data_IF_892975753769
#
_entry.id   IF_892975753769
#
_cell.length_a   1.000
_cell.length_b   1.000
_cell.length_c   1.000
_cell.angle_alpha   90.00
_cell.angle_beta   90.00
_cell.angle_gamma   90.00
#
_symmetry.space_group_name_H-M   'P 1'
#
loop_
_entity.id
_entity.type
_entity.pdbx_description
1 polymer ?
#
# COMPACT_ATOMS: atom_id res chain seq x y z
N UNK A 1 -21.90 -20.89 58.86
CA UNK A 1 -21.55 -21.83 57.80
C UNK A 1 -21.70 -20.91 56.17
N UNK A 2 -20.18 -21.39 55.91
CA UNK A 2 -20.18 -20.82 54.61
C UNK A 2 -20.97 -21.47 53.50
N UNK A 3 -21.81 -21.07 53.30
CA UNK A 3 -23.02 -21.75 51.97
C UNK A 3 -22.28 -22.00 50.52
N UNK A 4 -21.96 -23.38 50.29
CA UNK A 4 -21.79 -23.90 49.28
C UNK A 4 -22.73 -23.34 48.09
N UNK A 5 -21.96 -22.91 46.93
CA UNK A 5 -22.92 -22.70 45.55
C UNK A 5 -22.50 -23.69 44.62
N UNK A 6 -23.58 -24.48 44.26
CA UNK A 6 -23.19 -25.66 43.41
C UNK A 6 -23.98 -25.05 41.81
N UNK A 7 -22.92 -25.39 41.10
CA UNK A 7 -23.39 -25.11 39.47
C UNK A 7 -24.87 -25.96 39.12
N UNK A 8 -25.68 -25.30 38.44
CA UNK A 8 -26.16 -26.26 38.08
C UNK A 8 -26.26 -26.57 37.19
N UNK A 9 -25.46 -26.58 35.85
CA UNK A 9 -24.88 -26.78 34.97
C UNK A 9 -24.03 -27.95 34.96
N UNK A 10 -22.99 -28.12 35.86
CA UNK A 10 -22.21 -29.76 35.99
C UNK A 10 -21.79 -29.72 37.69
N UNK A 11 -20.91 -30.93 37.95
CA UNK A 11 -21.54 -31.51 39.72
C UNK A 11 -20.23 -30.56 39.98
N UNK A 12 -19.66 -28.97 39.75
CA UNK A 12 -18.53 -28.18 40.39
C UNK A 12 -19.47 -27.48 41.40
N UNK A 13 -18.47 -27.35 42.64
CA UNK A 13 -19.07 -26.95 43.66
C UNK A 13 -18.39 -25.87 44.13
N UNK A 14 -18.94 -24.17 44.20
CA UNK A 14 -18.27 -22.97 44.33
C UNK A 14 -18.64 -22.09 46.10
N UNK A 15 -17.12 -21.89 46.39
CA UNK A 15 -17.14 -20.76 47.80
C UNK A 15 -17.74 -20.05 48.19
N UNK A 16 -18.10 -19.21 46.56
CA UNK A 16 -19.07 -17.81 47.10
C UNK A 16 -19.67 -17.77 45.89
N UNK A 17 -20.87 -17.18 45.80
CA UNK A 17 -21.84 -16.97 44.35
C UNK A 17 -20.78 -16.16 43.38
N UNK A 18 -19.71 -15.28 43.82
CA UNK A 18 -19.25 -14.88 42.61
C UNK A 18 -18.44 -15.49 41.91
N UNK A 19 -17.64 -16.73 42.98
CA UNK A 19 -17.25 -18.15 42.11
C UNK A 19 -17.58 -18.63 41.03
N UNK A 20 -19.27 -19.06 41.63
CA UNK A 20 -20.18 -19.60 40.83
C UNK A 20 -20.44 -18.76 39.33
N UNK A 21 -20.78 -17.34 39.36
CA UNK A 21 -20.87 -16.49 37.71
C UNK A 21 -19.53 -16.93 37.50
N UNK A 22 -18.04 -16.95 37.67
CA UNK A 22 -17.10 -16.62 37.69
C UNK A 22 -16.88 -18.48 36.52
N UNK A 23 -17.20 -18.92 37.03
CA UNK A 23 -17.01 -20.28 36.49
C UNK A 23 -18.11 -20.66 35.67
N UNK A 24 -19.13 -20.29 35.85
CA UNK A 24 -20.55 -20.55 34.62
C UNK A 24 -20.03 -19.62 33.68
N UNK A 25 -19.38 -18.45 33.41
CA UNK A 25 -19.35 -17.64 32.08
C UNK A 25 -18.04 -18.39 31.70
N UNK A 26 -16.87 -19.17 32.40
CA UNK A 26 -15.97 -19.69 31.74
C UNK A 26 -16.09 -20.75 31.23
N UNK A 27 -16.42 -21.56 31.60
CA UNK A 27 -16.46 -23.12 31.94
C UNK A 27 -18.05 -23.60 30.74
N UNK A 28 -19.64 -22.93 31.60
CA UNK A 28 -20.82 -23.21 30.66
C UNK A 28 -21.26 -21.78 30.05
N UNK A 29 -19.92 -21.26 29.48
CA UNK A 29 -20.47 -19.58 28.90
C UNK A 29 -21.63 -20.04 27.14
N UNK A 30 -22.45 -19.71 27.66
CA UNK A 30 -23.84 -19.66 26.66
C UNK A 30 -23.54 -18.67 25.72
N UNK A 31 -22.70 -18.53 24.87
CA UNK A 31 -22.91 -18.67 23.38
C UNK A 31 -24.02 -17.67 23.03
N UNK A 32 -24.86 -16.54 23.87
CA UNK A 32 -26.15 -16.18 22.70
C UNK A 32 -26.07 -16.95 21.26
N UNK A 33 -27.15 -18.11 21.43
CA UNK A 33 -27.20 -18.32 19.92
C UNK A 33 -27.22 -16.90 18.41
N UNK A 34 -26.02 -17.34 17.56
CA UNK A 34 -26.30 -15.89 16.86
C UNK A 34 -27.41 -15.68 16.21
N UNK A 35 -28.11 -14.63 16.46
CA UNK A 35 -29.79 -14.37 16.05
C UNK A 35 -29.45 -14.78 14.62
N UNK A 36 -30.70 -15.53 14.03
CA UNK A 36 -30.88 -16.13 12.82
C UNK A 36 -31.04 -15.09 11.94
N UNK A 37 -31.27 -13.31 12.64
CA UNK A 37 -31.22 -12.49 11.83
C UNK A 37 -29.71 -11.15 11.90
N UNK A 38 -28.77 -12.22 11.95
CA UNK A 38 -27.40 -11.43 11.48
C UNK A 38 -27.50 -11.67 9.87
N UNK A 39 -27.72 -10.54 9.03
CA UNK A 39 -27.11 -10.97 7.54
C UNK A 39 -26.12 -11.96 7.11
N UNK A 40 -26.60 -12.44 6.09
CA UNK A 40 -26.27 -13.56 5.46
C UNK A 40 -24.84 -12.75 5.19
N UNK A 41 -23.61 -13.64 5.56
CA UNK A 41 -22.06 -12.74 5.46
C UNK A 41 -21.94 -13.17 4.17
N UNK A 42 -22.38 -13.46 3.36
CA UNK A 42 -22.41 -13.75 2.15
C UNK A 42 -23.03 -12.77 0.98
N UNK A 43 -23.67 -12.12 1.58
CA UNK A 43 -24.68 -10.65 0.56
C UNK A 43 -23.83 -9.73 1.16
N UNK A 44 -23.54 -9.14 0.51
CA UNK A 44 -22.66 -8.09 -0.10
C UNK A 44 -23.93 -7.01 -0.66
N UNK A 45 -23.60 -5.43 -0.55
CA UNK A 45 -24.78 -4.66 -1.70
C UNK A 45 -23.03 -3.87 -2.04
N UNK A 46 -22.69 -3.68 -3.35
CA UNK A 46 -21.90 -2.90 -3.89
C UNK A 46 -22.17 -2.01 -3.89
N UNK A 47 -22.05 -0.49 -3.03
CA UNK A 47 -22.45 0.67 -3.69
C UNK A 47 -21.23 1.81 -3.99
N UNK A 48 -21.37 1.74 -5.96
CA UNK A 48 -20.48 2.38 -6.52
C UNK A 48 -20.16 3.87 -6.06
N UNK A 49 -18.70 4.47 -5.81
CA UNK A 49 -19.47 6.36 -5.95
C UNK A 49 -19.11 6.89 -7.31
N UNK A 50 -20.02 7.84 -7.69
CA UNK A 50 -20.59 7.96 -9.03
C UNK A 50 -19.37 8.58 -9.76
N UNK A 51 -17.51 8.83 -9.06
CA UNK A 51 -16.43 9.07 -9.90
C UNK A 51 -15.44 8.34 -9.34
N UNK A 52 -15.57 7.44 -8.41
CA UNK A 52 -14.34 6.26 -7.80
C UNK A 52 -14.67 5.02 -7.74
N UNK A 53 -15.17 4.64 -9.21
CA UNK A 53 -15.81 3.01 -9.41
C UNK A 53 -14.56 1.83 -9.33
N UNK A 54 -13.24 2.23 -9.32
CA UNK A 54 -12.29 1.69 -9.67
C UNK A 54 -12.28 0.87 -11.03
N UNK A 55 -13.01 1.05 -12.02
CA UNK A 55 -12.88 0.67 -12.90
C UNK A 55 -11.93 0.54 -13.62
N UNK A 56 -11.15 -0.05 -14.34
CA UNK A 56 -10.11 -0.26 -15.00
C UNK A 56 -10.07 0.61 -16.61
N UNK A 57 -9.47 1.73 -17.14
CA UNK A 57 -9.59 2.67 -17.62
C UNK A 57 -8.29 3.16 -18.52
N UNK A 58 -8.25 3.32 -19.71
CA UNK A 58 -7.20 3.88 -20.27
C UNK A 58 -6.79 5.38 -19.87
N UNK A 59 -5.68 5.67 -20.29
CA UNK A 59 -4.71 6.88 -20.52
C UNK A 59 -5.57 8.09 -20.40
N UNK A 60 -6.49 8.08 -20.69
CA UNK A 60 -7.38 9.27 -21.16
C UNK A 60 -8.36 9.01 -20.13
N UNK A 61 -8.80 8.14 -19.02
CA UNK A 61 -9.71 8.12 -18.50
C UNK A 61 -11.03 7.01 -18.77
N UNK A 62 -10.82 6.52 -20.08
CA UNK A 62 -12.31 5.89 -20.66
C UNK A 62 -11.70 4.81 -20.21
N UNK A 63 -12.73 3.80 -19.37
CA UNK A 63 -13.27 2.91 -19.02
C UNK A 63 -13.33 1.80 -20.15
N UNK A 64 -12.15 0.38 -19.92
CA UNK A 64 -12.27 -0.19 -20.20
C UNK A 64 -13.11 -1.67 -20.51
N UNK A 65 -13.38 -2.31 -21.81
CA UNK A 65 -14.52 -3.20 -21.01
C UNK A 65 -14.39 -4.04 -20.54
N UNK A 66 -15.44 -4.76 -19.60
CA UNK A 66 -15.26 -6.03 -18.71
C UNK A 66 -14.55 -7.13 -19.58
N UNK A 67 -13.42 -7.39 -18.36
CA UNK A 67 -12.58 -8.46 -18.80
C UNK A 67 -11.63 -8.78 -19.64
N UNK A 68 -11.44 -7.01 -19.89
CA UNK A 68 -9.62 -7.03 -20.52
C UNK A 68 -9.27 -7.16 -19.92
N UNK A 69 -7.78 -8.28 -20.99
CA UNK A 69 -6.63 -8.46 -20.36
C UNK A 69 -6.00 -7.40 -19.97
N UNK A 70 -4.91 -7.56 -18.87
CA UNK A 70 -3.67 -6.40 -18.46
C UNK A 70 -2.73 -6.30 -19.35
N UNK A 71 -2.71 -5.43 -20.04
CA UNK A 71 -1.30 -4.76 -20.54
C UNK A 71 0.01 -6.03 -20.19
N UNK A 72 0.27 -6.38 -21.23
CA UNK A 72 1.76 -6.90 -21.21
C UNK A 72 2.39 -6.35 -20.34
N UNK A 73 3.27 -6.68 -19.74
CA UNK A 73 4.68 -6.11 -18.40
C UNK A 73 5.87 -5.56 -19.99
N UNK A 74 5.85 -4.40 -19.64
CA UNK A 74 6.45 -3.87 -20.27
C UNK A 74 7.78 -4.51 -20.28
N UNK A 75 8.62 -5.42 -21.04
CA UNK A 75 10.27 -6.02 -21.32
C UNK A 75 10.99 -5.12 -20.68
N UNK A 76 11.22 -5.05 -19.19
CA UNK A 76 12.06 -3.53 -18.64
C UNK A 76 13.32 -4.83 -18.85
N UNK A 77 13.93 -5.30 -19.82
CA UNK A 77 15.23 -5.69 -19.70
C UNK A 77 15.98 -4.04 -19.70
N UNK A 78 17.32 -4.28 -18.67
CA UNK A 78 17.94 -2.93 -18.52
C UNK A 78 18.77 -2.99 -19.47
N UNK A 79 19.40 -3.83 -20.38
CA UNK A 79 19.58 -3.79 -21.99
C UNK A 79 19.18 -3.05 -22.87
N UNK A 80 17.65 -2.73 -23.02
CA UNK A 80 16.90 -1.93 -24.02
C UNK A 80 17.49 -0.83 -24.08
N UNK A 81 17.70 0.14 -25.21
CA UNK A 81 17.51 1.52 -24.92
C UNK A 81 16.16 2.37 -24.85
N UNK A 82 15.98 2.89 -23.52
CA UNK A 82 14.61 3.24 -22.98
C UNK A 82 14.47 2.87 -21.37
N UNK A 83 15.34 1.79 -21.32
CA UNK A 83 14.65 0.79 -20.15
C UNK A 83 14.33 2.04 -18.62
N UNK A 84 15.67 3.00 -18.91
CA UNK A 84 15.34 3.70 -17.74
C UNK A 84 14.49 5.39 -17.99
N UNK A 85 14.00 5.58 -18.69
CA UNK A 85 12.80 6.22 -18.84
C UNK A 85 11.87 6.65 -17.77
N UNK A 86 11.91 7.59 -17.91
CA UNK A 86 11.77 9.11 -18.66
C UNK A 86 13.51 9.60 -18.60
N UNK A 87 14.33 8.52 -17.65
CA UNK A 87 15.30 9.38 -17.43
C UNK A 87 16.55 8.85 -18.64
N UNK A 88 17.70 9.43 -18.77
CA UNK A 88 18.44 8.86 -20.06
C UNK A 88 19.45 8.03 -19.68
N UNK A 89 19.94 7.72 -18.21
CA UNK A 89 20.77 6.63 -17.88
C UNK A 89 20.61 6.04 -16.22
N UNK A 90 20.92 4.97 -15.92
CA UNK A 90 20.59 4.03 -14.87
C UNK A 90 21.15 5.30 -13.51
N UNK A 91 22.25 6.17 -13.80
CA UNK A 91 23.03 7.02 -12.88
C UNK A 91 22.07 8.07 -12.80
N UNK A 92 21.33 8.61 -13.41
CA UNK A 92 20.27 9.70 -13.41
C UNK A 92 18.87 8.49 -12.27
N UNK A 93 18.65 7.63 -13.26
CA UNK A 93 17.54 6.91 -11.78
C UNK A 93 17.74 6.70 -10.59
N UNK A 94 18.85 5.94 -10.80
CA UNK A 94 19.97 6.13 -9.39
C UNK A 94 19.66 6.84 -8.01
N UNK A 95 19.69 8.44 -9.03
CA UNK A 95 20.59 10.13 -8.31
C UNK A 95 18.72 9.97 -7.86
N UNK A 96 17.81 9.92 -8.87
CA UNK A 96 16.18 10.48 -8.37
C UNK A 96 15.52 10.07 -7.34
N UNK A 97 16.09 8.22 -7.46
CA UNK A 97 15.43 7.43 -6.29
C UNK A 97 16.12 7.78 -5.01
N UNK A 98 17.17 7.76 -4.78
CA UNK A 98 18.05 8.08 -3.46
C UNK A 98 17.54 8.95 -3.10
N UNK A 99 17.57 10.18 -3.84
CA UNK A 99 17.29 11.72 -3.22
C UNK A 99 15.87 12.06 -2.93
N UNK A 100 15.24 11.21 -3.82
CA UNK A 100 13.34 11.64 -3.90
C UNK A 100 12.53 10.49 -2.50
N UNK A 101 13.03 9.23 -2.92
CA UNK A 101 12.59 8.23 -2.40
C UNK A 101 13.08 7.44 -0.71
N UNK A 102 14.74 7.37 -0.94
CA UNK A 102 15.19 7.13 0.01
C UNK A 102 15.45 8.05 1.66
N UNK A 103 16.14 9.51 0.76
CA UNK A 103 16.63 10.35 1.35
C UNK A 103 15.54 11.45 1.87
N UNK A 104 14.81 11.98 0.87
CA UNK A 104 13.68 12.91 1.04
C UNK A 104 14.25 14.00 1.18
N UNK A 105 15.07 14.23 0.12
CA UNK A 105 15.79 15.52 0.42
C UNK A 105 15.25 16.60 -0.42
N UNK A 106 15.19 17.81 0.52
CA UNK A 106 15.09 19.29 0.29
C UNK A 106 15.42 19.45 -0.84
N UNK A 107 14.76 20.26 -1.73
CA UNK A 107 15.11 21.27 -3.09
C UNK A 107 16.30 21.81 -2.70
N UNK A 108 16.65 22.39 -1.67
CA UNK A 108 17.99 22.92 -1.83
C UNK A 108 18.90 22.42 -1.63
N UNK A 109 19.03 20.74 -0.79
CA UNK A 109 19.90 19.68 -0.68
C UNK A 109 19.56 19.07 -2.16
N UNK A 110 19.05 18.89 -3.34
CA UNK A 110 19.15 18.00 -4.19
C UNK A 110 19.57 19.43 -4.95
N UNK A 111 19.25 20.29 -4.61
CA UNK A 111 19.80 21.36 -6.05
C UNK A 111 21.72 21.66 -5.55
N UNK A 112 22.02 21.51 -4.39
CA UNK A 112 23.28 21.39 -3.90
C UNK A 112 24.05 20.15 -4.30
N UNK A 113 23.30 19.14 -4.73
CA UNK A 113 23.82 17.67 -4.80
C UNK A 113 24.43 17.94 -6.41
N UNK A 114 23.53 19.06 -7.18
CA UNK A 114 23.57 18.85 -8.45
C UNK A 114 24.89 19.52 -9.02
N UNK A 115 24.99 20.94 -8.17
CA UNK A 115 25.81 21.86 -8.47
C UNK A 115 27.39 21.10 -7.98
N UNK A 116 27.45 20.30 -7.11
CA UNK A 116 28.51 19.66 -6.39
C UNK A 116 28.73 18.58 -8.02
N UNK A 117 27.72 17.75 -8.33
CA UNK A 117 27.91 16.78 -9.63
C UNK A 117 28.28 17.72 -10.71
N UNK A 118 27.83 18.65 -10.93
CA UNK A 118 28.39 19.56 -12.34
C UNK A 118 29.41 19.67 -12.29
N UNK A 119 30.08 20.58 -10.72
CA UNK A 119 31.55 20.84 -10.64
C UNK A 119 32.18 19.90 -11.10
N UNK A 120 32.26 18.44 -10.53
CA UNK A 120 33.20 17.72 -10.44
C UNK A 120 32.73 16.96 -11.99
N UNK A 121 32.29 17.33 -12.95
CA UNK A 121 32.21 16.69 -14.30
C UNK A 121 32.17 17.79 -15.19
N UNK A 122 32.71 18.78 -15.05
CA UNK A 122 32.70 20.17 -15.61
C UNK A 122 34.15 20.20 -16.11
N UNK A 123 35.03 19.37 -15.57
CA UNK A 123 36.51 19.47 -15.87
C UNK A 123 36.55 18.35 -17.73
N UNK A 124 35.22 17.47 -18.07
CA UNK A 124 34.92 16.58 -18.93
C UNK A 124 34.37 17.65 -20.17
N UNK A 125 34.03 18.99 -19.64
CA UNK A 125 32.80 19.37 -20.70
C UNK A 125 31.12 18.87 -20.47
N UNK A 126 30.96 18.00 -19.17
CA UNK A 126 29.91 17.94 -19.04
C UNK A 126 28.60 18.15 -17.91
N UNK A 127 28.04 17.97 -17.77
CA UNK A 127 27.41 18.44 -17.03
C UNK A 127 25.97 18.06 -16.29
N UNK A 128 25.48 17.99 -14.72
CA UNK A 128 24.67 17.15 -14.00
C UNK A 128 23.41 16.94 -14.94
N UNK A 129 22.39 16.01 -14.85
CA UNK A 129 21.29 16.10 -15.96
C UNK A 129 20.21 17.23 -15.98
N UNK A 130 20.29 17.65 -14.11
CA UNK A 130 19.02 18.31 -14.11
C UNK A 130 19.61 19.88 -13.95
N UNK A 131 19.56 21.13 -13.67
CA UNK A 131 19.80 22.21 -13.78
C UNK A 131 19.47 22.35 -12.14
N UNK A 132 18.14 22.08 -11.54
CA UNK A 132 18.26 22.11 -10.03
C UNK A 132 16.92 21.23 -10.05
N UNK A 133 16.27 21.06 -8.57
CA UNK A 133 15.06 20.18 -8.21
C UNK A 133 13.88 20.26 -8.88
N UNK A 134 13.69 21.13 -9.33
CA UNK A 134 12.48 21.31 -10.17
C UNK A 134 12.58 20.27 -10.98
N UNK A 135 13.48 20.56 -11.92
CA UNK A 135 13.63 19.71 -13.78
C UNK A 135 13.47 18.19 -12.94
N UNK A 136 14.38 17.92 -11.94
CA UNK A 136 14.23 17.21 -11.52
C UNK A 136 12.47 16.07 -11.19
N UNK A 137 12.05 16.97 -10.36
CA UNK A 137 10.82 16.47 -10.39
C UNK A 137 9.87 16.60 -11.05
N UNK A 138 9.74 17.11 -12.52
CA UNK A 138 9.59 17.25 -13.89
C UNK A 138 9.24 15.96 -14.15
N UNK A 139 10.80 15.05 -14.54
CA UNK A 139 11.41 14.37 -15.00
C UNK A 139 10.41 13.43 -14.37
N UNK A 140 10.48 12.98 -12.89
CA UNK A 140 9.59 11.98 -11.74
C UNK A 140 8.30 11.89 -12.04
N UNK A 141 7.36 13.40 -12.00
CA UNK A 141 6.25 13.57 -13.04
C UNK A 141 5.98 12.75 -14.34
N UNK A 142 7.00 12.82 -14.77
CA UNK A 142 6.83 12.30 -16.25
C UNK A 142 7.00 10.74 -16.40
N UNK A 143 6.81 9.58 -15.13
CA UNK A 143 7.11 8.77 -15.16
C UNK A 143 5.45 7.84 -15.28
N UNK A 144 5.25 7.55 -16.57
CA UNK A 144 3.90 6.65 -16.93
C UNK A 144 3.73 5.69 -16.34
N UNK A 145 5.09 4.65 -16.07
CA UNK A 145 5.15 3.31 -15.71
C UNK A 145 5.37 2.71 -14.00
N UNK A 146 4.15 2.62 -13.11
CA UNK A 146 4.46 1.90 -12.01
C UNK A 146 4.62 0.35 -12.34
N UNK A 147 5.44 0.05 -11.73
CA UNK A 147 4.98 -1.84 -11.42
C UNK A 147 4.10 -2.32 -10.59
N UNK A 148 3.27 -1.75 -10.20
CA UNK A 148 2.54 -1.80 -9.11
C UNK A 148 1.67 -2.88 -9.70
N UNK A 149 2.48 -4.42 -9.00
CA UNK A 149 1.46 -5.81 -9.14
C UNK A 149 0.03 -5.66 -9.06
N UNK A 150 -0.79 -5.31 -10.11
CA UNK A 150 -2.13 -5.31 -10.04
C UNK A 150 -2.38 -6.94 -8.88
N UNK A 151 -2.93 -7.29 -8.72
CA UNK A 151 -3.87 -8.41 -8.04
C UNK A 151 -5.25 -7.99 -7.79
N UNK A 152 -5.58 -9.01 -8.86
CA UNK A 152 -7.17 -9.12 -9.02
C UNK A 152 -7.83 -9.80 -8.12
#
# INVERSE_FOLDING_TARGET
MPGSYACPDCARTCRSASGLARHRNTVHRNFSPVSDDEPDPHKHTKAYHPKLTAIPCDRHGVNLPAGSPPLPAANLDEHIPGSWAPFDSRTEFDFAHFHFVQLQSSADEIHRALDLWTAAVLKHGERAPWRNAEELYNTIDEIQHGLMPWRV
#
